data_IF_322106308132
#
_entry.id   IF_322106308132
#
_cell.length_a   1.000
_cell.length_b   1.000
_cell.length_c   1.000
_cell.angle_alpha   90.00
_cell.angle_beta   90.00
_cell.angle_gamma   90.00
#
_symmetry.space_group_name_H-M   'P 1'
#
loop_
_entity.id
_entity.type
_entity.pdbx_description
1 polymer ?
#
# COMPACT_ATOMS: atom_id res chain seq x y z
N UNK A 1 53.84 -13.39 -58.39
CA UNK A 1 53.31 -14.10 -57.79
C UNK A 1 53.01 -13.70 -56.24
N UNK A 2 52.02 -13.05 -56.24
CA UNK A 2 51.13 -12.15 -55.06
C UNK A 2 50.25 -13.33 -54.44
N UNK A 3 50.41 -13.66 -53.13
CA UNK A 3 49.42 -14.74 -52.54
C UNK A 3 48.74 -13.46 -51.33
N UNK A 4 47.42 -13.33 -52.06
CA UNK A 4 46.49 -12.36 -51.30
C UNK A 4 45.80 -13.59 -49.97
N UNK A 5 46.01 -13.05 -48.62
CA UNK A 5 45.34 -13.46 -47.43
C UNK A 5 44.26 -12.87 -47.44
N UNK A 6 43.40 -13.67 -47.52
CA UNK A 6 41.64 -13.48 -46.45
C UNK A 6 41.82 -13.65 -45.29
N UNK A 7 41.88 -12.78 -44.73
CA UNK A 7 41.53 -12.53 -43.19
C UNK A 7 39.78 -12.53 -43.15
N UNK A 8 39.28 -13.71 -42.92
CA UNK A 8 38.00 -13.67 -42.38
C UNK A 8 37.63 -13.48 -40.61
N UNK A 9 37.08 -11.78 -40.23
CA UNK A 9 36.99 -11.71 -39.25
C UNK A 9 35.93 -12.42 -38.96
N UNK A 10 35.83 -13.20 -38.28
CA UNK A 10 34.09 -13.78 -37.53
C UNK A 10 33.64 -13.15 -36.96
N UNK A 11 33.18 -11.69 -36.58
CA UNK A 11 32.71 -10.88 -35.73
C UNK A 11 31.12 -11.62 -34.65
N UNK A 12 32.24 -12.19 -33.71
CA UNK A 12 30.76 -13.15 -32.54
C UNK A 12 30.67 -11.92 -31.80
N UNK A 13 29.10 -11.55 -32.44
CA UNK A 13 28.57 -10.55 -31.88
C UNK A 13 27.85 -11.81 -30.67
N UNK A 14 28.22 -11.15 -29.41
CA UNK A 14 27.95 -11.52 -28.14
C UNK A 14 26.42 -10.37 -27.60
N UNK A 15 25.39 -11.32 -27.91
CA UNK A 15 24.13 -10.63 -27.85
C UNK A 15 24.36 -10.99 -26.35
N UNK A 16 24.55 -10.02 -25.62
CA UNK A 16 24.03 -9.44 -24.34
C UNK A 16 22.87 -9.28 -24.16
N UNK A 17 21.99 -10.78 -23.50
CA UNK A 17 20.53 -10.83 -23.03
C UNK A 17 20.40 -9.53 -21.93
N UNK A 18 20.40 -8.61 -22.16
CA UNK A 18 20.20 -7.55 -20.64
C UNK A 18 18.66 -8.33 -20.92
N UNK A 19 18.80 -9.57 -19.27
CA UNK A 19 17.52 -9.63 -18.52
C UNK A 19 16.82 -8.20 -18.51
N UNK A 20 16.19 -7.69 -18.66
CA UNK A 20 15.25 -6.64 -17.90
C UNK A 20 14.99 -7.29 -16.75
N UNK A 21 15.48 -6.89 -15.51
CA UNK A 21 14.63 -7.61 -13.95
C UNK A 21 13.53 -6.34 -14.04
N UNK A 22 12.34 -7.25 -13.95
CA UNK A 22 11.31 -6.07 -14.09
C UNK A 22 11.37 -6.21 -12.74
N UNK A 23 11.19 -5.09 -12.11
CA UNK A 23 11.41 -4.66 -10.81
C UNK A 23 9.89 -4.34 -9.87
N UNK A 24 9.57 -5.30 -10.23
CA UNK A 24 7.95 -5.11 -9.46
C UNK A 24 7.52 -4.76 -8.37
N UNK A 25 7.50 -3.00 -8.06
CA UNK A 25 7.67 -2.41 -6.96
C UNK A 25 5.87 -2.30 -6.82
N UNK A 26 5.51 -2.77 -5.41
CA UNK A 26 3.66 -2.69 -5.17
C UNK A 26 4.07 -1.24 -4.41
N UNK A 27 3.39 -0.36 -4.52
CA UNK A 27 3.09 1.27 -4.06
C UNK A 27 2.02 1.24 -3.14
N UNK A 28 1.68 1.52 -2.05
CA UNK A 28 0.47 1.71 -1.23
C UNK A 28 0.83 3.14 -1.20
N UNK A 29 0.24 4.16 -1.67
CA UNK A 29 0.09 5.42 -1.11
C UNK A 29 -0.93 6.02 -0.10
N UNK A 30 -0.73 6.02 0.89
CA UNK A 30 -1.64 6.58 2.12
C UNK A 30 -1.53 7.71 1.85
N UNK A 31 -2.66 8.45 1.93
CA UNK A 31 -2.75 9.89 1.95
C UNK A 31 -3.65 10.48 3.33
N UNK A 32 -3.22 11.19 4.07
CA UNK A 32 -4.15 11.74 4.79
C UNK A 32 -4.32 13.30 4.95
N UNK A 33 -5.58 13.44 5.14
CA UNK A 33 -6.07 15.06 4.91
C UNK A 33 -6.43 15.21 6.27
N UNK A 34 -6.10 16.51 7.27
CA UNK A 34 -6.88 16.52 8.60
C UNK A 34 -7.33 17.85 8.31
N UNK A 35 -8.63 17.83 8.70
CA UNK A 35 -9.77 19.20 8.05
C UNK A 35 -10.37 19.44 9.65
N UNK A 36 -10.17 20.34 10.21
CA UNK A 36 -11.15 21.32 11.20
C UNK A 36 -10.01 22.47 11.98
N UNK A 37 -10.35 23.47 11.66
CA UNK A 37 -9.58 24.19 12.32
C UNK A 37 -9.69 24.88 14.20
N UNK A 38 -10.92 24.08 14.81
CA UNK A 38 -11.41 24.05 16.22
C UNK A 38 -10.26 23.25 16.94
N UNK A 39 -10.15 21.78 16.31
CA UNK A 39 -9.55 20.99 17.01
C UNK A 39 -8.46 20.34 15.79
N UNK A 40 -7.35 20.73 15.90
CA UNK A 40 -6.25 20.42 14.83
C UNK A 40 -4.76 19.90 15.64
N UNK A 41 -5.20 17.91 15.06
CA UNK A 41 -3.96 17.56 15.97
C UNK A 41 -2.48 17.29 14.78
N UNK A 42 -1.15 16.91 15.27
CA UNK A 42 -0.24 16.59 14.31
C UNK A 42 -0.58 15.23 13.99
N UNK A 43 -1.08 14.89 12.58
CA UNK A 43 -0.65 13.53 12.29
C UNK A 43 0.58 12.93 11.65
N UNK A 44 1.72 12.04 12.08
CA UNK A 44 2.72 11.21 11.16
C UNK A 44 2.67 10.08 10.67
N UNK A 45 2.53 9.90 9.81
CA UNK A 45 2.81 8.06 8.75
C UNK A 45 4.23 7.82 10.08
N UNK A 46 3.38 6.70 10.24
CA UNK A 46 4.70 5.87 10.60
C UNK A 46 4.79 4.73 10.02
N UNK A 47 6.52 3.69 9.88
CA UNK A 47 6.24 2.59 9.13
C UNK A 47 6.07 2.76 7.40
N UNK A 48 6.21 4.04 7.06
CA UNK A 48 5.96 4.44 5.29
C UNK A 48 7.71 5.27 4.83
N UNK A 49 8.03 5.18 3.72
CA UNK A 49 8.77 6.16 3.02
C UNK A 49 8.17 7.20 2.27
N UNK A 50 8.73 8.31 2.27
CA UNK A 50 8.46 9.50 2.13
C UNK A 50 7.21 10.09 2.59
N UNK A 51 6.70 10.38 3.15
CA UNK A 51 5.07 11.04 3.50
C UNK A 51 4.51 9.94 3.38
N UNK A 52 3.87 8.43 3.78
CA UNK A 52 2.85 7.81 3.09
C UNK A 52 3.17 6.85 2.07
N UNK A 53 4.23 6.66 1.36
CA UNK A 53 4.20 5.22 0.45
C UNK A 53 4.88 4.08 1.66
N UNK A 54 3.99 3.16 1.36
CA UNK A 54 4.73 1.53 1.97
C UNK A 54 4.37 1.19 0.72
N UNK A 55 6.28 0.30 0.87
CA UNK A 55 6.56 -0.33 -0.08
C UNK A 55 6.54 -1.69 0.08
N UNK A 56 6.22 -2.72 -0.71
CA UNK A 56 5.70 -4.26 -0.66
C UNK A 56 7.22 -4.75 -1.07
N UNK A 57 7.60 -6.19 -0.25
CA UNK A 57 8.62 -7.03 -0.86
C UNK A 57 8.24 -7.46 -2.15
N UNK A 58 8.56 -7.52 -3.20
CA UNK A 58 8.39 -8.59 -4.65
C UNK A 58 7.76 -9.82 -4.31
N UNK A 59 6.70 -10.71 -5.07
CA UNK A 59 6.43 -11.70 -4.95
C UNK A 59 6.60 -12.30 -6.34
N UNK A 60 6.35 -13.93 -6.48
CA UNK A 60 6.44 -13.56 -7.71
C UNK A 60 5.16 -14.54 -7.83
N UNK A 61 4.76 -14.78 -9.72
CA UNK A 61 3.41 -14.94 -9.48
C UNK A 61 3.02 -16.50 -9.27
N UNK A 62 4.03 -17.47 -9.38
CA UNK A 62 3.58 -18.71 -8.63
C UNK A 62 3.53 -18.33 -7.23
N UNK A 63 4.19 -17.70 -6.12
CA UNK A 63 4.12 -17.45 -4.90
C UNK A 63 2.57 -16.83 -4.59
N UNK A 64 1.94 -15.72 -5.50
CA UNK A 64 1.06 -15.28 -5.22
C UNK A 64 -0.19 -16.14 -5.83
N UNK A 65 0.31 -16.98 -6.87
CA UNK A 65 -1.39 -18.15 -7.10
C UNK A 65 -1.50 -19.25 -6.32
N UNK A 66 -0.19 -19.57 -5.06
CA UNK A 66 -0.55 -20.58 -4.29
C UNK A 66 -1.39 -20.02 -2.96
N UNK A 67 -1.22 -18.26 -2.99
CA UNK A 67 -1.97 -17.80 -1.66
C UNK A 67 -3.62 -18.00 -1.61
N UNK A 68 -4.15 -18.14 -0.89
CA UNK A 68 -5.75 -18.29 -0.58
C UNK A 68 -6.48 -16.72 -1.38
N UNK A 69 -7.36 -17.12 -1.96
CA UNK A 69 -8.14 -15.70 -2.40
C UNK A 69 -8.72 -14.75 -1.01
N UNK A 70 -8.32 -13.68 -1.25
CA UNK A 70 -8.80 -12.27 -0.01
C UNK A 70 -7.91 -12.58 1.23
N UNK A 71 -6.59 -13.57 1.23
CA UNK A 71 -6.02 -13.63 2.23
C UNK A 71 -4.78 -12.33 2.12
N UNK A 72 -4.33 -11.97 2.98
CA UNK A 72 -3.35 -10.65 2.75
C UNK A 72 -2.16 -11.64 3.12
N UNK A 73 -0.74 -11.21 2.61
CA UNK A 73 0.15 -11.93 2.11
C UNK A 73 1.42 -10.91 2.16
N UNK A 74 2.36 -11.21 2.34
CA UNK A 74 3.71 -10.32 2.19
C UNK A 74 3.37 -9.28 2.94
N UNK A 75 3.09 -8.82 4.08
CA UNK A 75 2.70 -7.74 4.87
C UNK A 75 3.95 -7.17 5.16
N UNK A 76 3.65 -5.82 5.10
CA UNK A 76 4.20 -4.79 6.04
C UNK A 76 3.57 -3.69 6.42
N UNK A 77 3.55 -3.51 7.83
CA UNK A 77 2.95 -2.61 8.86
C UNK A 77 3.89 -1.01 8.66
N UNK A 78 2.84 -0.41 8.84
CA UNK A 78 2.31 1.03 8.80
C UNK A 78 1.46 1.50 9.96
N UNK A 79 1.55 3.12 10.15
CA UNK A 79 0.72 3.65 10.75
C UNK A 79 0.32 5.29 10.89
N UNK A 80 -0.31 5.84 12.17
CA UNK A 80 -0.13 7.34 12.05
C UNK A 80 0.15 7.36 13.15
N UNK A 81 0.95 8.11 13.84
CA UNK A 81 0.37 8.97 15.40
C UNK A 81 -0.48 10.18 15.58
N UNK A 82 -1.17 10.41 15.99
CA UNK A 82 -1.54 11.67 16.43
C UNK A 82 -1.34 12.14 17.67
N UNK A 83 -1.02 13.27 17.82
CA UNK A 83 -0.31 13.97 18.37
C UNK A 83 -0.65 15.79 18.62
N UNK A 84 -0.27 16.22 19.79
CA UNK A 84 -0.15 17.67 19.87
C UNK A 84 -1.92 18.14 19.60
N UNK A 85 -2.93 17.34 19.93
CA UNK A 85 -3.93 17.93 19.68
C UNK A 85 -4.44 19.48 20.47
N UNK A 86 -4.77 20.34 19.26
CA UNK A 86 -5.14 21.73 19.28
C UNK A 86 -6.45 21.80 20.82
N UNK A 87 -6.59 21.68 22.18
CA UNK A 87 -7.84 21.64 23.15
C UNK A 87 -8.28 23.16 23.44
N UNK A 88 -9.70 23.16 23.15
CA UNK A 88 -9.96 23.96 23.65
C UNK A 88 -10.49 23.80 25.07
N UNK A 89 -10.41 24.68 26.01
CA UNK A 89 -10.56 24.55 27.67
C UNK A 89 -11.74 23.75 28.07
N UNK A 90 -12.56 23.44 27.33
CA UNK A 90 -14.11 23.43 27.55
C UNK A 90 -14.64 22.27 26.56
N UNK A 91 -13.92 21.59 25.79
CA UNK A 91 -14.30 20.32 24.37
C UNK A 91 -12.50 19.67 24.25
N UNK A 92 -11.86 18.96 25.12
CA UNK A 92 -10.65 18.50 24.62
C UNK A 92 -11.14 17.27 23.97
N UNK A 93 -10.38 17.03 22.94
CA UNK A 93 -10.57 15.71 22.33
C UNK A 93 -9.92 14.62 23.24
N UNK A 94 -11.09 13.57 22.84
CA UNK A 94 -11.18 12.29 23.72
C UNK A 94 -11.42 11.02 22.87
N UNK A 95 -11.48 11.51 21.24
CA UNK A 95 -11.08 10.20 20.55
C UNK A 95 -10.49 10.47 18.98
N UNK A 96 -9.90 9.33 18.36
CA UNK A 96 -10.29 9.85 16.76
C UNK A 96 -10.79 8.41 16.08
N UNK A 97 -11.76 9.19 14.88
CA UNK A 97 -12.17 8.32 14.05
C UNK A 97 -10.92 8.44 12.84
N UNK A 98 -11.45 7.12 11.83
CA UNK A 98 -11.05 6.72 11.02
C UNK A 98 -11.73 6.33 9.93
N UNK A 99 -12.08 7.20 8.86
CA UNK A 99 -12.43 6.59 7.54
C UNK A 99 -11.79 6.13 6.45
N UNK A 100 -11.39 5.30 5.43
CA UNK A 100 -10.96 5.04 4.40
C UNK A 100 -11.62 4.82 2.98
N UNK A 101 -11.05 5.65 2.13
CA UNK A 101 -11.50 5.72 0.85
C UNK A 101 -10.38 4.86 -0.05
N UNK A 102 -11.00 4.35 -0.95
CA UNK A 102 -10.05 4.34 -2.39
C UNK A 102 -10.63 3.74 -3.78
N UNK A 103 -10.09 2.83 -4.38
CA UNK A 103 -10.84 2.56 -5.19
C UNK A 103 -10.63 0.83 -5.83
N UNK A 104 -12.27 0.54 -4.92
CA UNK A 104 -12.42 -1.42 -5.23
C UNK A 104 -13.26 -1.29 -6.30
N UNK A 105 -13.33 -2.19 -7.05
CA UNK A 105 -14.73 -3.18 -7.42
C UNK A 105 -15.23 -4.12 -6.69
N UNK A 106 -14.59 -5.05 -6.94
CA UNK A 106 -14.78 -6.56 -6.73
C UNK A 106 -15.15 -6.76 -4.93
N UNK A 107 -14.66 -6.30 -4.33
CA UNK A 107 -14.69 -6.62 -3.03
C UNK A 107 -13.95 -5.09 -2.11
N UNK A 108 -14.67 -4.68 -1.92
CA UNK A 108 -14.68 -3.15 -0.52
C UNK A 108 -13.35 -3.72 0.14
N UNK A 109 -13.17 -4.53 0.29
CA UNK A 109 -11.67 -4.75 1.41
C UNK A 109 -10.41 -5.03 0.54
N UNK A 110 -10.35 -4.64 -1.23
CA UNK A 110 -9.24 -4.57 -2.00
C UNK A 110 -9.15 -3.40 -2.46
N UNK A 111 -8.03 -2.84 -2.67
CA UNK A 111 -7.95 -1.87 -3.67
C UNK A 111 -7.91 -2.49 -4.53
N UNK A 112 -8.58 -1.76 -5.78
CA UNK A 112 -7.91 -2.29 -6.77
C UNK A 112 -6.14 -1.84 -7.54
N UNK A 113 -5.68 -2.72 -8.20
CA UNK A 113 -4.82 -2.39 -8.81
C UNK A 113 -4.44 -1.45 -10.12
N UNK A 114 -4.35 -0.31 -9.46
CA UNK A 114 -4.29 1.12 -10.62
C UNK A 114 -2.87 1.45 -11.47
N UNK A 115 -1.94 0.58 -11.64
CA UNK A 115 -0.78 0.53 -12.04
C UNK A 115 -1.05 0.21 -13.61
N UNK A 116 -0.64 1.29 -14.50
CA UNK A 116 -0.35 1.12 -15.67
C UNK A 116 0.58 0.34 -16.06
N UNK A 117 -0.04 -1.06 -16.97
CA UNK A 117 0.42 -2.04 -16.83
C UNK A 117 0.50 -3.17 -15.93
N UNK A 118 -0.18 -3.01 -15.03
CA UNK A 118 -0.18 -3.65 -13.77
C UNK A 118 -0.72 -4.96 -13.92
N UNK A 119 0.00 -5.81 -12.69
CA UNK A 119 -0.40 -7.40 -13.15
C UNK A 119 -2.17 -7.23 -12.36
N UNK A 120 -2.64 -8.36 -13.28
CA UNK A 120 -4.06 -8.99 -13.04
C UNK A 120 -4.22 -9.63 -12.21
N UNK A 121 -5.46 -9.92 -11.13
CA UNK A 121 -5.70 -10.80 -10.40
C UNK A 121 -5.19 -11.00 -8.65
N UNK A 122 -4.24 -9.44 -8.81
CA UNK A 122 -3.92 -9.03 -7.05
C UNK A 122 -4.34 -7.66 -7.32
N UNK A 123 -4.83 -7.42 -5.76
CA UNK A 123 -4.75 -6.08 -4.75
C UNK A 123 -3.90 -5.48 -4.17
N UNK A 124 -4.72 -4.83 -3.53
CA UNK A 124 -3.63 -4.20 -1.85
C UNK A 124 -4.77 -4.72 -1.23
N UNK A 125 -4.67 -5.23 0.58
CA UNK A 125 -5.68 -5.45 1.64
C UNK A 125 -4.90 -4.71 3.07
N UNK A 126 -5.72 -3.91 3.53
CA UNK A 126 -5.12 -3.11 4.82
C UNK A 126 -5.76 -3.76 5.53
N UNK A 127 -5.29 -3.85 6.72
CA UNK A 127 -6.07 -4.35 8.09
C UNK A 127 -5.53 -3.81 8.96
N UNK A 128 -6.62 -3.37 10.49
CA UNK A 128 -5.93 -2.85 11.53
C UNK A 128 -5.92 -3.81 12.35
N UNK A 129 -4.35 -3.36 13.32
CA UNK A 129 -3.49 -4.62 13.93
C UNK A 129 -4.45 -4.75 15.04
N UNK A 130 -5.11 -3.62 16.12
CA UNK A 130 -5.87 -3.65 17.11
C UNK A 130 -6.94 -5.24 17.04
N UNK A 131 -7.68 -5.05 16.16
CA UNK A 131 -8.78 -6.39 16.17
C UNK A 131 -8.70 -7.27 14.78
N UNK A 132 -7.44 -7.37 14.20
CA UNK A 132 -7.47 -8.11 13.09
C UNK A 132 -8.64 -7.75 11.63
N UNK A 133 -8.97 -6.40 12.12
CA UNK A 133 -10.66 -6.25 11.05
C UNK A 133 -9.68 -5.51 9.75
N UNK A 134 -10.55 -6.25 8.68
CA UNK A 134 -9.98 -5.86 7.50
C UNK A 134 -10.54 -4.45 6.72
N UNK A 135 -10.20 -3.36 6.11
CA UNK A 135 -10.52 -2.00 6.00
C UNK A 135 -11.32 -2.04 4.66
N UNK A 136 -12.66 -1.66 4.69
CA UNK A 136 -13.15 -1.38 3.77
C UNK A 136 -12.52 -0.34 2.99
N UNK A 137 -12.47 -0.11 1.66
CA UNK A 137 -12.51 1.05 0.87
C UNK A 137 -13.55 1.75 0.17
N UNK A 138 -14.41 1.57 0.42
CA UNK A 138 -15.70 2.12 0.30
C UNK A 138 -16.48 3.43 1.08
N UNK A 139 -15.93 3.85 1.97
CA UNK A 139 -16.10 4.57 3.51
C UNK A 139 -16.79 4.02 4.22
N UNK A 140 -17.49 3.06 4.14
CA UNK A 140 -18.72 2.66 4.87
C UNK A 140 -17.83 2.28 6.27
N UNK A 141 -16.42 1.71 6.25
CA UNK A 141 -15.87 1.46 8.04
C UNK A 141 -15.46 2.85 8.38
N UNK A 142 -16.23 3.03 9.73
CA UNK A 142 -15.39 3.47 11.02
C UNK A 142 -15.08 3.43 11.88
N UNK A 143 -13.66 3.56 11.75
CA UNK A 143 -12.78 2.89 12.80
C UNK A 143 -12.79 3.94 14.00
N UNK A 144 -12.64 3.60 15.58
CA UNK A 144 -12.72 4.48 16.29
C UNK A 144 -11.65 3.92 17.55
N UNK A 145 -10.48 5.16 18.05
CA UNK A 145 -9.73 4.81 18.70
C UNK A 145 -9.37 5.84 19.58
N UNK A 146 -8.92 5.57 20.83
CA UNK A 146 -9.30 6.25 21.79
C UNK A 146 -8.10 7.35 22.16
N UNK A 147 -7.88 8.83 22.18
CA UNK A 147 -6.98 9.80 22.48
C UNK A 147 -6.52 9.93 23.93
N UNK A 148 -5.30 9.83 23.83
CA UNK A 148 -4.38 10.21 25.35
C UNK A 148 -3.90 11.63 24.86
N UNK A 149 -4.24 12.78 25.66
CA UNK A 149 -3.20 13.99 25.90
C UNK A 149 -2.31 13.95 26.02
N UNK A 150 -1.62 12.98 26.58
CA UNK A 150 -0.45 12.72 27.43
C UNK A 150 0.71 12.00 26.60
N UNK A 151 0.15 10.94 25.61
CA UNK A 151 0.52 10.01 24.90
C UNK A 151 0.10 10.22 23.38
N UNK A 152 -0.52 10.83 23.35
CA UNK A 152 -1.14 10.46 22.10
C UNK A 152 -2.21 9.19 21.43
N UNK A 153 -2.39 8.82 20.48
CA UNK A 153 -2.79 7.62 19.86
C UNK A 153 -1.93 7.21 18.35
N UNK A 154 -1.67 5.65 18.40
CA UNK A 154 -1.40 5.44 17.71
C UNK A 154 -2.11 4.41 16.88
N UNK A 155 -2.19 4.81 15.50
CA UNK A 155 -3.45 4.16 14.57
C UNK A 155 -2.44 3.51 13.49
N UNK A 156 -2.39 1.29 13.78
CA UNK A 156 -1.25 0.67 13.54
C UNK A 156 -2.46 0.03 12.18
N UNK A 157 -1.33 -0.47 11.05
CA UNK A 157 -2.31 -1.26 10.12
C UNK A 157 -1.16 -2.37 9.48
N UNK A 158 -1.82 -3.41 9.00
CA UNK A 158 -0.35 -3.93 8.34
C UNK A 158 -1.20 -3.84 7.12
N UNK A 159 -0.51 -3.85 5.78
CA UNK A 159 -0.97 -3.65 4.32
C UNK A 159 0.00 -4.80 3.71
N UNK A 160 -0.41 -5.27 2.82
CA UNK A 160 0.19 -6.23 1.79
C UNK A 160 -0.98 -6.94 0.65
N UNK A 161 -0.28 -7.92 -0.56
CA UNK A 161 -1.17 -8.28 -1.04
C UNK A 161 -2.04 -9.07 -1.35
N UNK A 162 -3.34 -9.11 -2.01
CA UNK A 162 -3.98 -10.01 -2.01
C UNK A 162 -4.67 -10.71 -3.20
N UNK A 163 -4.54 -11.64 -3.24
CA UNK A 163 -5.20 -12.21 -4.72
C UNK A 163 -7.06 -12.02 -4.91
N UNK A 164 -7.49 -11.63 -5.82
CA UNK A 164 -8.61 -10.94 -6.05
C UNK A 164 -9.77 -12.52 -5.97
N UNK A 165 -9.47 -13.29 -6.78
CA UNK A 165 -9.99 -14.68 -7.13
C UNK A 165 -9.33 -16.01 -7.53
N UNK A 166 -9.93 -16.49 -7.45
CA UNK A 166 -8.77 -18.35 -7.40
C UNK A 166 -9.14 -18.56 -8.78
N UNK A 167 -9.86 -17.76 -9.67
CA UNK A 167 -10.25 -18.49 -11.08
C UNK A 167 -9.44 -17.56 -11.42
N UNK A 168 -8.86 -16.63 -11.42
CA UNK A 168 -7.67 -15.41 -12.07
C UNK A 168 -6.82 -15.60 -11.84
N UNK A 169 -5.51 -15.75 -12.38
CA UNK A 169 -4.39 -16.09 -11.97
C UNK A 169 -3.78 -15.04 -11.62
N UNK A 170 -2.70 -14.89 -10.92
CA UNK A 170 -1.93 -13.69 -10.94
C UNK A 170 -0.87 -13.47 -12.15
N UNK A 171 -0.89 -12.28 -12.72
CA UNK A 171 -0.04 -12.23 -14.25
C UNK A 171 1.11 -11.25 -13.31
N UNK A 172 2.49 -11.57 -14.33
CA UNK A 172 3.33 -10.44 -14.08
C UNK A 172 2.49 -8.54 -14.51
N UNK A 173 3.54 -7.91 -13.62
CA UNK A 173 3.09 -6.84 -13.46
C UNK A 173 3.47 -5.80 -12.41
N UNK A 174 3.42 -4.27 -12.24
CA UNK A 174 3.77 -3.29 -11.10
C UNK A 174 2.18 -3.50 -10.37
N UNK A 175 2.37 -3.83 -8.73
CA UNK A 175 0.88 -3.42 -8.15
C UNK A 175 0.83 -1.98 -7.88
N UNK A 176 -0.15 -1.00 -7.42
CA UNK A 176 -0.27 -0.12 -6.95
C UNK A 176 -2.13 0.14 -6.57
N UNK A 177 -2.22 0.11 -5.16
CA UNK A 177 -3.24 0.57 -4.95
C UNK A 177 -2.85 2.05 -4.13
N UNK A 178 -3.89 2.91 -4.22
CA UNK A 178 -4.03 4.03 -3.11
C UNK A 178 -5.32 4.05 -2.35
N UNK A 179 -4.99 4.22 -0.91
CA UNK A 179 -5.78 4.91 -0.13
C UNK A 179 -5.35 5.86 0.43
N UNK A 180 -7.26 6.71 1.06
CA UNK A 180 -7.19 8.01 1.67
C UNK A 180 -7.65 7.51 3.18
N UNK A 181 -7.05 7.69 3.76
CA UNK A 181 -7.44 8.18 5.43
C UNK A 181 -7.89 9.37 5.76
N UNK A 182 -8.95 9.60 6.05
CA UNK A 182 -9.11 10.71 6.95
C UNK A 182 -10.12 10.77 8.05
N UNK A 183 -9.18 11.30 8.92
CA UNK A 183 -9.17 11.24 10.24
C UNK A 183 -9.34 12.58 10.96
N UNK A 184 -10.81 11.69 11.77
CA UNK A 184 -11.53 13.29 12.45
C UNK A 184 -11.55 13.02 13.96
N UNK A 185 -11.93 14.04 14.68
CA UNK A 185 -11.59 14.17 16.06
C UNK A 185 -13.00 14.36 16.70
N UNK A 186 -13.02 13.36 17.75
CA UNK A 186 -13.96 13.43 18.17
C UNK A 186 -13.75 14.09 19.97
N UNK A 187 -14.67 14.69 20.67
CA UNK A 187 -15.06 15.52 22.14
C UNK A 187 -15.95 14.79 22.81
#
# INVERSE_FOLDING_TARGET
MKKTIVAVMVAASAVLSAQAMATNTAQVTVLGEVSDASNSCVVTPTGTLNNGIVQLITVTTTEANAEAAGKLFKTQDFGFEVKDCAQGSTNPVTGVTVNVSGTSSSDATILDNTAANGAAGIGIGIQRVSDAHRVAFDGSDTMSESYSATNGTQLKYTTGYVTTNAATPVTEGPVKGVATFTIDYTN
#
